data_IF_820752553535
#
_entry.id   IF_820752553535
#
_cell.length_a   1.000
_cell.length_b   1.000
_cell.length_c   1.000
_cell.angle_alpha   90.00
_cell.angle_beta   90.00
_cell.angle_gamma   90.00
#
_symmetry.space_group_name_H-M   'P 1'
#
loop_
_entity.id
_entity.type
_entity.pdbx_description
1 polymer ?
#
# COMPACT_ATOMS: atom_id res chain seq x y z
N UNK A 1 -11.84 -24.39 1.22
CA UNK A 1 -11.06 -22.69 0.47
C UNK A 1 -11.10 -21.77 0.65
N UNK A 2 -9.63 -21.28 0.89
CA UNK A 2 -9.75 -19.75 1.51
C UNK A 2 -9.47 -18.83 0.52
N UNK A 3 -10.43 -17.61 0.10
CA UNK A 3 -10.84 -17.06 -1.17
C UNK A 3 -9.44 -16.09 -1.68
N UNK A 4 -8.97 -16.55 -2.69
CA UNK A 4 -7.67 -15.66 -3.27
C UNK A 4 -7.29 -14.44 -2.86
N UNK A 5 -8.46 -13.62 -2.97
CA UNK A 5 -8.83 -12.09 -2.56
C UNK A 5 -7.99 -11.94 -0.90
N UNK A 6 -8.32 -12.94 -0.20
CA UNK A 6 -8.25 -12.84 1.55
C UNK A 6 -7.22 -13.43 0.86
N UNK A 7 -6.23 -14.54 0.49
CA UNK A 7 -5.02 -14.72 0.65
C UNK A 7 -4.16 -13.48 0.04
N UNK A 8 -4.06 -12.95 -0.67
CA UNK A 8 -3.34 -11.41 -1.32
C UNK A 8 -4.02 -10.00 -0.39
N UNK A 9 -4.96 -10.67 0.56
CA UNK A 9 -4.67 -8.90 1.28
C UNK A 9 -3.98 -10.31 2.58
N UNK A 10 -3.60 -11.24 2.94
CA UNK A 10 -2.74 -11.52 4.08
C UNK A 10 -1.90 -11.30 3.40
N UNK A 11 -0.87 -11.48 2.27
CA UNK A 11 0.25 -11.24 1.90
C UNK A 11 0.65 -9.46 2.23
N UNK A 12 -0.49 -8.68 1.02
CA UNK A 12 0.18 -7.39 1.42
C UNK A 12 0.04 -6.67 2.48
N UNK A 13 -0.76 -7.27 3.58
CA UNK A 13 -1.07 -6.78 4.87
C UNK A 13 0.53 -7.34 5.71
N UNK A 14 1.30 -8.71 4.98
CA UNK A 14 2.43 -8.77 6.00
C UNK A 14 3.36 -7.96 5.25
N UNK A 15 3.02 -7.32 4.24
CA UNK A 15 4.53 -6.56 3.66
C UNK A 15 4.82 -5.09 3.78
N UNK A 16 3.71 -4.74 4.61
CA UNK A 16 2.85 -3.15 5.19
C UNK A 16 3.24 -3.38 6.52
N UNK A 17 3.53 -4.25 6.96
CA UNK A 17 3.94 -4.84 8.58
C UNK A 17 5.47 -4.37 8.74
N UNK A 18 6.40 -4.31 7.75
CA UNK A 18 7.77 -4.15 7.80
C UNK A 18 7.99 -2.86 7.64
N UNK A 19 6.94 -1.96 6.82
CA UNK A 19 6.80 -0.65 7.07
C UNK A 19 5.90 0.44 7.95
N UNK A 20 5.34 -0.55 8.84
CA UNK A 20 4.53 -0.02 9.71
C UNK A 20 4.68 1.40 10.17
N UNK A 21 5.89 1.67 10.80
CA UNK A 21 6.34 2.83 11.48
C UNK A 21 6.26 4.07 10.66
N UNK A 22 6.90 3.93 9.77
CA UNK A 22 6.73 4.96 8.17
C UNK A 22 5.46 5.26 8.33
N UNK A 23 4.33 3.88 7.63
CA UNK A 23 3.13 4.30 7.37
C UNK A 23 2.15 4.93 8.31
N UNK A 24 2.78 4.60 9.94
CA UNK A 24 1.71 5.00 10.89
C UNK A 24 2.25 6.65 11.27
N UNK A 25 3.77 7.25 10.86
CA UNK A 25 3.79 8.84 10.87
C UNK A 25 3.43 9.22 10.01
N UNK A 26 3.42 8.61 8.39
CA UNK A 26 2.27 9.23 7.58
C UNK A 26 0.65 9.43 7.91
N UNK A 27 -0.02 8.28 9.03
CA UNK A 27 -1.07 7.96 8.85
C UNK A 27 -1.00 9.49 10.01
N UNK A 28 -0.41 9.27 10.88
CA UNK A 28 -0.73 10.38 12.15
C UNK A 28 -0.70 11.65 11.21
N UNK A 29 -0.16 12.80 10.13
CA UNK A 29 0.37 13.35 9.78
C UNK A 29 -1.56 13.64 8.64
N UNK A 30 -1.49 12.86 8.07
CA UNK A 30 -3.07 12.68 7.69
C UNK A 30 -4.76 12.51 8.27
N UNK A 31 -4.55 11.68 9.55
CA UNK A 31 -5.36 12.06 10.73
C UNK A 31 -5.19 13.33 11.20
N UNK A 32 -4.38 14.09 11.75
CA UNK A 32 -4.65 15.30 12.17
C UNK A 32 -4.96 16.45 11.19
N UNK A 33 -4.35 16.10 9.81
CA UNK A 33 -4.83 17.49 9.10
C UNK A 33 -6.57 17.04 7.95
N UNK A 34 -6.51 16.09 8.88
CA UNK A 34 -8.49 15.65 8.21
C UNK A 34 -9.13 15.59 9.36
N UNK A 35 -8.81 15.43 10.67
CA UNK A 35 -10.03 16.21 12.14
C UNK A 35 -10.67 17.12 12.13
N UNK A 36 -10.71 18.25 10.91
CA UNK A 36 -11.32 19.26 10.99
C UNK A 36 -11.20 19.73 9.60
N UNK A 37 -12.30 20.93 9.01
CA UNK A 37 -12.12 21.77 8.09
C UNK A 37 -11.09 22.84 8.10
N UNK A 38 -10.81 23.12 9.22
CA UNK A 38 -9.80 24.44 9.54
C UNK A 38 -8.40 24.05 9.28
N UNK A 39 -8.06 23.11 9.64
CA UNK A 39 -6.84 22.40 9.67
C UNK A 39 -6.67 22.01 8.17
N UNK A 40 -8.20 21.29 7.56
CA UNK A 40 -7.39 21.16 6.18
C UNK A 40 -7.31 22.43 5.55
N UNK A 41 -8.38 23.46 5.60
CA UNK A 41 -8.25 25.05 5.05
C UNK A 41 -7.06 25.44 5.08
N UNK A 42 -6.01 25.24 6.59
CA UNK A 42 -4.35 26.06 6.78
C UNK A 42 -3.53 24.64 5.94
N UNK A 43 -4.13 23.32 5.79
CA UNK A 43 -2.99 22.97 4.86
C UNK A 43 -3.32 22.65 3.48
N UNK A 44 -4.24 22.91 2.68
CA UNK A 44 -4.31 23.42 1.60
C UNK A 44 -3.85 24.71 1.20
N UNK A 45 -3.82 25.50 2.00
CA UNK A 45 -2.58 26.93 1.77
C UNK A 45 -1.25 26.67 1.69
N UNK A 46 -1.07 25.92 2.81
CA UNK A 46 0.42 25.08 2.33
C UNK A 46 0.86 24.65 0.61
N UNK A 47 -0.39 23.63 0.41
CA UNK A 47 -0.36 22.94 -0.79
C UNK A 47 0.00 24.43 -2.17
N UNK A 48 -0.47 25.68 -1.81
CA UNK A 48 -0.18 26.40 -2.42
C UNK A 48 0.67 27.03 -2.47
N UNK A 49 1.18 27.26 -1.21
CA UNK A 49 2.25 28.27 -0.94
C UNK A 49 3.71 27.03 -1.71
N UNK A 50 3.95 25.83 -1.60
CA UNK A 50 4.62 24.95 -2.12
C UNK A 50 4.31 24.76 -3.85
N UNK A 51 3.17 25.53 -4.12
CA UNK A 51 3.14 25.24 -5.63
C UNK A 51 2.94 23.86 -6.25
N UNK A 52 2.12 23.26 -5.42
CA UNK A 52 1.82 21.30 -5.15
C UNK A 52 1.04 21.42 -6.81
N UNK A 53 1.01 20.92 -7.52
CA UNK A 53 -0.09 20.66 -8.72
C UNK A 53 -0.86 19.75 -8.39
N UNK A 54 -1.23 19.56 -7.58
CA UNK A 54 -2.22 18.06 -7.17
C UNK A 54 -3.23 18.27 -6.77
N UNK A 55 -4.46 17.66 -7.05
CA UNK A 55 -6.32 17.89 -6.96
C UNK A 55 -6.41 17.33 -5.83
N UNK A 56 -5.44 16.23 -5.92
CA UNK A 56 -5.82 14.81 -4.97
C UNK A 56 -6.49 14.90 -3.59
N UNK A 57 -7.16 14.86 -3.45
CA UNK A 57 -8.19 15.28 -1.71
C UNK A 57 -7.30 13.99 -0.91
N UNK A 58 -6.73 14.71 0.19
CA UNK A 58 -6.70 13.56 1.06
C UNK A 58 -7.16 12.70 1.76
N UNK A 59 -7.38 11.41 2.01
CA UNK A 59 -8.39 10.41 2.24
C UNK A 59 -7.67 10.07 3.75
N UNK A 60 -9.02 9.46 4.50
CA UNK A 60 -8.30 8.69 5.68
C UNK A 60 -8.12 7.02 5.46
N UNK A 61 -7.57 6.08 5.80
CA UNK A 61 -7.18 4.68 5.43
C UNK A 61 -8.19 4.18 6.87
N UNK A 62 -8.58 2.87 6.22
CA UNK A 62 -9.02 2.28 7.20
C UNK A 62 -7.96 0.73 7.56
N UNK A 63 -7.54 0.99 8.66
CA UNK A 63 -6.07 -0.04 8.72
C UNK A 63 -6.14 -1.49 8.63
N UNK A 64 -7.82 -1.80 8.42
CA UNK A 64 -7.79 -2.99 8.24
C UNK A 64 -8.41 -3.35 7.07
N UNK A 65 -8.30 -2.73 6.28
CA UNK A 65 -8.36 -2.33 4.25
C UNK A 65 -7.17 -2.36 3.74
N UNK A 66 -6.11 -2.52 3.54
CA UNK A 66 -5.16 -2.01 2.97
C UNK A 66 -5.15 -1.51 1.51
N UNK A 67 -5.91 -1.61 0.84
CA UNK A 67 -6.64 -0.92 -0.11
C UNK A 67 -6.37 0.45 0.09
N UNK A 68 -7.42 0.70 0.88
CA UNK A 68 -7.43 2.56 1.84
C UNK A 68 -6.15 3.29 2.37
N UNK A 69 -5.09 1.71 2.88
CA UNK A 69 -4.28 2.62 2.98
C UNK A 69 -3.08 2.91 2.04
N UNK A 70 -3.25 1.94 0.90
CA UNK A 70 -2.71 2.21 -0.41
C UNK A 70 -2.69 3.55 -0.96
N UNK A 71 -4.46 3.57 -0.57
CA UNK A 71 -5.09 4.99 -1.52
C UNK A 71 -4.60 6.34 -0.37
N UNK A 72 -4.73 6.43 0.94
CA UNK A 72 -4.06 7.27 1.51
C UNK A 72 -2.80 7.60 1.31
N UNK A 73 -1.63 6.36 1.46
CA UNK A 73 -0.41 6.94 1.18
C UNK A 73 0.24 7.47 -0.26
N UNK A 74 -0.42 6.95 -1.38
CA UNK A 74 -0.68 7.53 -2.93
C UNK A 74 -0.97 8.62 -2.78
N UNK A 75 -1.83 9.49 -2.35
CA UNK A 75 -2.02 10.75 -1.95
C UNK A 75 -1.10 11.98 -1.17
N UNK A 76 -1.34 10.88 -0.31
CA UNK A 76 -0.28 12.42 0.77
C UNK A 76 1.43 11.70 0.55
N UNK A 77 1.79 11.03 -0.30
CA UNK A 77 3.38 11.20 -0.95
C UNK A 77 3.23 12.37 -1.87
N UNK A 78 2.26 13.01 -2.27
CA UNK A 78 1.60 14.17 -3.30
C UNK A 78 2.15 15.52 -2.89
N UNK A 79 1.79 15.64 -1.47
CA UNK A 79 1.81 16.58 -0.10
C UNK A 79 2.84 16.36 0.54
N UNK A 80 3.88 15.64 0.57
CA UNK A 80 5.38 15.57 1.75
C UNK A 80 5.79 16.95 1.53
N UNK A 81 6.34 17.79 0.68
CA UNK A 81 6.52 19.22 1.13
C UNK A 81 5.34 20.27 2.07
N UNK A 82 4.06 19.82 1.44
CA UNK A 82 3.37 20.77 2.31
C UNK A 82 3.20 19.50 3.62
N UNK A 83 3.27 18.74 4.17
CA UNK A 83 3.32 18.37 5.37
C UNK A 83 4.72 18.80 6.14
N UNK A 84 6.00 18.86 5.85
CA UNK A 84 7.18 19.09 5.79
C UNK A 84 6.94 20.68 6.56
N UNK A 85 6.30 21.48 5.64
CA UNK A 85 6.03 22.88 5.45
C UNK A 85 4.81 23.15 6.76
N UNK A 86 3.90 22.66 6.75
CA UNK A 86 3.25 22.42 7.77
C UNK A 86 3.56 22.25 9.21
N UNK A 87 4.49 20.96 9.16
CA UNK A 87 5.33 20.75 10.49
C UNK A 87 6.09 22.41 10.91
N UNK A 88 7.17 22.95 10.05
CA UNK A 88 7.66 24.19 10.80
C UNK A 88 6.91 25.08 11.26
N UNK A 89 5.66 25.53 10.50
CA UNK A 89 5.10 26.30 10.74
C UNK A 89 3.88 25.82 12.27
N UNK A 90 3.21 25.29 12.40
CA UNK A 90 2.26 24.69 13.16
C UNK A 90 3.37 23.84 14.21
N UNK A 91 3.00 24.62 15.34
CA UNK A 91 3.50 23.90 16.89
C UNK A 91 2.37 22.63 17.03
N UNK A 92 1.18 23.18 17.45
CA UNK A 92 0.47 22.20 17.66
C UNK A 92 0.17 21.18 16.50
N UNK A 93 0.77 20.61 15.66
CA UNK A 93 0.65 19.63 14.53
C UNK A 93 1.78 19.12 15.16
N UNK A 94 3.38 20.00 14.86
CA UNK A 94 4.59 18.85 16.29
C UNK A 94 4.31 18.51 17.67
N UNK A 95 3.52 18.88 18.22
CA UNK A 95 3.04 18.63 19.61
C UNK A 95 2.64 17.52 19.29
N UNK A 96 1.11 16.83 18.56
CA UNK A 96 0.28 16.18 18.25
C UNK A 96 0.95 14.94 17.75
N UNK A 97 1.71 14.57 17.12
CA UNK A 97 2.49 13.78 16.10
C UNK A 97 3.73 13.21 17.08
N UNK A 98 4.72 14.27 17.76
CA UNK A 98 5.16 14.00 18.86
C UNK A 98 4.30 13.15 19.60
N UNK A 99 3.60 13.35 20.01
CA UNK A 99 2.68 12.35 21.01
C UNK A 99 2.13 10.99 20.22
N UNK A 100 1.54 11.24 19.57
CA UNK A 100 1.62 10.16 18.70
C UNK A 100 2.35 8.73 17.98
N UNK A 101 2.57 8.77 16.86
CA UNK A 101 2.72 7.89 16.08
C UNK A 101 4.15 8.34 15.75
N UNK A 102 4.38 9.53 15.86
CA UNK A 102 6.12 10.72 15.76
C UNK A 102 5.59 11.40 14.28
N UNK A 103 6.24 12.50 13.57
CA UNK A 103 6.84 13.06 12.89
C UNK A 103 7.33 12.18 11.78
N UNK A 104 6.90 12.43 10.15
CA UNK A 104 7.06 11.94 9.04
C UNK A 104 8.69 12.47 9.17
N UNK A 105 9.49 11.66 8.70
CA UNK A 105 11.29 12.23 8.48
C UNK A 105 11.39 11.53 7.24
N UNK A 106 12.85 12.19 6.22
CA UNK A 106 12.58 12.11 4.89
C UNK A 106 12.99 10.74 4.38
N UNK A 107 13.37 10.07 5.29
CA UNK A 107 13.45 8.27 5.16
C UNK A 107 11.64 7.63 5.38
N UNK A 108 10.86 8.32 6.04
CA UNK A 108 9.36 7.71 6.32
C UNK A 108 8.95 7.55 4.99
N UNK A 109 9.27 8.56 4.04
CA UNK A 109 8.53 9.19 2.68
C UNK A 109 9.21 8.66 1.89
N UNK A 110 10.92 8.08 2.37
CA UNK A 110 11.16 7.37 0.78
C UNK A 110 10.69 5.78 1.34
N UNK A 111 10.85 5.21 2.64
CA UNK A 111 9.98 3.94 2.86
C UNK A 111 8.68 4.14 2.40
N UNK A 112 7.62 5.14 2.04
CA UNK A 112 6.31 5.08 1.64
C UNK A 112 6.32 4.89 0.12
N UNK A 113 7.18 5.78 -0.45
CA UNK A 113 6.93 5.39 -1.78
C UNK A 113 7.76 4.39 -2.46
N UNK A 114 8.76 3.61 -1.64
CA UNK A 114 9.07 2.08 -2.08
C UNK A 114 7.56 1.48 -1.86
N UNK A 115 6.93 1.43 -0.81
CA UNK A 115 5.37 0.73 -0.13
C UNK A 115 4.50 0.51 -1.48
N UNK A 116 4.04 2.19 -1.54
CA UNK A 116 3.20 2.29 -3.11
C UNK A 116 3.78 1.87 -4.16
N UNK A 117 4.69 1.30 -4.42
CA UNK A 117 5.04 1.19 -5.70
C UNK A 117 5.30 -0.70 -5.52
N UNK A 118 5.70 -1.41 -4.11
CA UNK A 118 5.27 -2.58 -4.34
C UNK A 118 3.73 -2.61 -4.77
N UNK A 119 2.94 -2.21 -3.81
CA UNK A 119 1.03 -2.19 -3.24
C UNK A 119 0.22 -1.57 -4.64
N UNK A 120 0.77 -0.82 -5.62
CA UNK A 120 0.65 -0.43 -6.92
C UNK A 120 -0.39 -1.47 -7.68
N UNK A 121 0.85 -2.56 -7.84
CA UNK A 121 0.26 -3.69 -8.64
C UNK A 121 -0.83 -4.60 -7.81
N UNK A 122 -0.72 -5.69 -7.08
CA UNK A 122 -1.96 -5.43 -6.09
C UNK A 122 -2.42 -5.19 -5.97
N UNK A 123 -2.92 -3.59 -6.20
CA UNK A 123 -4.13 -2.73 -5.63
C UNK A 123 -5.17 -2.99 -7.44
N UNK A 124 -4.31 -2.98 -8.33
CA UNK A 124 -4.99 -3.57 -9.59
C UNK A 124 -5.43 -4.93 -10.05
N UNK A 125 -4.57 -5.50 -9.40
CA UNK A 125 -5.32 -7.20 -9.70
C UNK A 125 -6.79 -7.22 -8.83
N UNK A 126 -6.59 -6.53 -7.32
CA UNK A 126 -7.65 -6.31 -6.63
C UNK A 126 -8.51 -5.99 -7.00
N UNK A 127 -8.66 -4.81 -8.19
CA UNK A 127 -9.65 -4.15 -8.81
C UNK A 127 -10.46 -4.84 -9.56
N UNK A 128 -9.16 -5.14 -10.80
CA UNK A 128 -9.90 -6.37 -12.32
C UNK A 128 -10.94 -7.69 -11.12
N UNK A 129 -10.41 -8.35 -10.07
CA UNK A 129 -10.95 -9.29 -9.12
C UNK A 129 -12.35 -8.52 -9.05
N UNK A 130 -12.13 -7.45 -8.26
CA UNK A 130 -13.52 -7.10 -7.52
C UNK A 130 -14.91 -6.35 -8.68
N UNK A 131 -14.15 -6.17 -9.90
CA UNK A 131 -15.29 -5.72 -10.88
C UNK A 131 -15.57 -6.88 -11.56
N UNK A 132 -15.48 -8.23 -11.31
CA UNK A 132 -16.13 -9.15 -12.23
C UNK A 132 -16.82 -10.00 -11.48
N UNK A 133 -18.43 -9.71 -12.07
CA UNK A 133 -19.59 -10.69 -11.96
C UNK A 133 -19.38 -12.22 -11.01
N UNK A 134 -18.48 -12.66 -11.73
CA UNK A 134 -18.11 -14.56 -11.47
C UNK A 134 -16.70 -14.26 -11.93
N UNK A 135 -15.93 -14.76 -11.04
CA UNK A 135 -14.28 -14.82 -10.67
C UNK A 135 -14.49 -16.60 -11.50
N UNK A 136 -13.88 -16.57 -12.41
CA UNK A 136 -13.56 -17.65 -13.34
C UNK A 136 -12.50 -17.91 -12.73
N UNK A 137 -12.39 -19.88 -12.84
CA UNK A 137 -10.63 -20.52 -12.62
C UNK A 137 -10.03 -19.80 -13.50
N UNK A 138 -10.09 -19.65 -14.82
CA UNK A 138 -9.15 -19.05 -15.57
C UNK A 138 -8.41 -17.57 -14.97
N UNK A 139 -9.80 -16.76 -14.74
CA UNK A 139 -9.21 -15.06 -13.74
C UNK A 139 -8.31 -15.72 -13.01
N UNK A 140 -8.89 -16.63 -12.32
CA UNK A 140 -7.82 -16.67 -11.34
C UNK A 140 -6.39 -17.17 -11.16
N UNK A 141 -5.94 -18.11 -12.40
CA UNK A 141 -5.07 -18.18 -12.81
C UNK A 141 -4.55 -17.20 -13.39
N UNK A 142 -4.37 -16.67 -13.99
CA UNK A 142 -3.81 -14.96 -14.55
C UNK A 142 -3.57 -14.02 -13.31
N UNK A 143 -4.45 -14.26 -12.43
CA UNK A 143 -4.07 -13.28 -11.02
C UNK A 143 -2.94 -13.94 -10.39
N UNK A 144 -2.53 -15.45 -10.26
CA UNK A 144 -1.72 -15.65 -9.74
C UNK A 144 -0.69 -15.81 -10.67
N UNK A 145 -1.01 -16.05 -11.74
CA UNK A 145 0.84 -15.86 -12.57
C UNK A 145 1.41 -14.47 -12.64
N UNK A 146 -0.12 -13.34 -12.61
CA UNK A 146 0.80 -12.02 -12.68
C UNK A 146 1.38 -11.65 -11.20
N UNK A 147 0.55 -12.24 -10.61
CA UNK A 147 1.62 -12.22 -8.85
C UNK A 147 2.94 -13.16 -8.81
N UNK A 148 2.83 -14.04 -9.40
CA UNK A 148 4.53 -14.89 -9.60
C UNK A 148 5.28 -14.10 -10.15
N UNK A 149 4.94 -13.10 -11.47
CA UNK A 149 5.90 -12.61 -12.31
C UNK A 149 6.30 -11.27 -11.59
N UNK A 150 5.44 -10.49 -10.96
CA UNK A 150 5.73 -9.08 -10.16
C UNK A 150 6.69 -10.03 -8.94
N UNK A 151 6.33 -10.71 -8.40
CA UNK A 151 7.49 -11.29 -7.44
C UNK A 151 9.09 -11.38 -7.93
N UNK A 152 9.01 -12.00 -9.27
CA UNK A 152 10.29 -12.47 -9.91
C UNK A 152 10.98 -11.21 -10.22
N UNK A 153 10.08 -10.44 -10.81
CA UNK A 153 10.66 -8.97 -11.36
C UNK A 153 11.04 -8.19 -10.40
N UNK A 154 10.66 -8.38 -9.04
CA UNK A 154 11.26 -7.39 -7.86
C UNK A 154 12.53 -8.23 -7.71
N UNK A 155 13.05 -9.07 -8.06
CA UNK A 155 13.94 -9.91 -7.87
C UNK A 155 15.40 -8.92 -8.24
N UNK A 156 15.14 -8.72 -9.43
CA UNK A 156 16.40 -7.92 -10.55
C UNK A 156 15.86 -6.47 -10.39
N UNK A 157 15.30 -6.03 -9.41
CA UNK A 157 14.93 -4.79 -9.35
C UNK A 157 15.92 -3.67 -8.93
N UNK A 158 16.90 -4.15 -8.49
CA UNK A 158 18.05 -3.73 -7.90
C UNK A 158 17.93 -2.43 -6.49
N UNK A 159 16.55 -2.39 -6.10
CA UNK A 159 16.70 -1.91 -4.80
C UNK A 159 16.16 -2.91 -3.38
N UNK A 160 17.35 -3.12 -2.72
CA UNK A 160 17.60 -3.76 -1.57
C UNK A 160 16.35 -3.57 -1.13
N UNK A 161 15.68 -2.97 -0.27
CA UNK A 161 14.62 -2.51 0.55
C UNK A 161 13.51 -3.20 -0.14
N UNK A 162 12.90 -3.16 -1.39
CA UNK A 162 11.47 -3.39 -2.52
C UNK A 162 11.89 -5.56 -2.34
N UNK A 163 13.46 -5.47 -2.94
CA UNK A 163 13.91 -7.15 -2.72
C UNK A 163 13.15 -7.96 -1.64
N UNK A 164 14.46 -7.32 -0.23
CA UNK A 164 13.76 -7.47 1.30
C UNK A 164 12.35 -7.73 1.72
N UNK A 165 11.43 -6.97 1.43
CA UNK A 165 10.12 -6.64 1.71
C UNK A 165 9.47 -7.83 0.62
N UNK A 166 9.62 -7.32 -0.90
CA UNK A 166 9.03 -8.68 -1.40
C UNK A 166 9.29 -10.06 -1.10
N UNK A 167 10.22 -10.23 -1.26
CA UNK A 167 10.95 -11.91 -0.88
C UNK A 167 9.68 -11.89 0.68
N UNK A 168 10.06 -11.26 1.61
CA UNK A 168 9.31 -12.05 2.93
C UNK A 168 7.48 -11.83 2.33
N UNK A 169 7.19 -11.09 1.24
CA UNK A 169 5.72 -11.22 0.87
C UNK A 169 5.76 -12.20 0.02
N UNK A 170 7.17 -13.25 -0.82
CA UNK A 170 6.76 -14.56 -1.35
C UNK A 170 7.18 -15.60 -0.64
N UNK A 171 7.44 -15.60 0.74
CA UNK A 171 7.70 -16.55 1.36
C UNK A 171 6.15 -16.66 2.13
N UNK A 172 5.13 -15.61 2.21
CA UNK A 172 3.88 -15.62 2.64
C UNK A 172 3.13 -16.51 1.32
N UNK A 173 3.51 -15.91 0.05
CA UNK A 173 2.64 -16.25 -1.27
C UNK A 173 2.69 -17.95 -1.36
N UNK A 174 4.30 -18.23 -1.10
CA UNK A 174 4.89 -20.01 -1.19
C UNK A 174 4.01 -20.92 -0.03
N UNK A 175 3.86 -19.84 0.87
CA UNK A 175 3.38 -21.31 2.15
C UNK A 175 1.69 -21.44 1.60
N UNK A 176 1.27 -20.88 1.02
CA UNK A 176 -0.13 -20.90 0.33
C UNK A 176 -0.60 -21.58 -0.96
N UNK A 177 0.32 -21.02 -2.10
CA UNK A 177 0.50 -21.89 -3.44
C UNK A 177 1.70 -22.82 -3.92
N UNK A 178 2.33 -22.63 -3.07
CA UNK A 178 3.60 -23.26 -3.33
C UNK A 178 4.95 -22.83 -3.67
N UNK A 179 5.58 -23.09 -4.37
CA UNK A 179 6.81 -22.94 -5.15
C UNK A 179 7.72 -24.16 -6.06
N UNK A 180 7.42 -23.68 -7.28
CA UNK A 180 8.01 -24.23 -8.00
C UNK A 180 7.28 -25.16 -8.59
N UNK A 181 7.75 -26.68 -8.40
CA UNK A 181 6.93 -27.90 -8.92
C UNK A 181 6.13 -28.54 -7.17
N UNK A 182 6.17 -27.70 -6.54
CA UNK A 182 4.81 -28.04 -5.18
C UNK A 182 4.13 -27.12 -5.35
N UNK A 183 3.47 -26.44 -6.70
CA UNK A 183 2.52 -25.56 -6.42
C UNK A 183 1.33 -26.34 -6.38
N UNK A 184 0.18 -25.75 -5.51
CA UNK A 184 -1.05 -26.19 -4.65
C UNK A 184 -1.75 -26.65 -6.18
N UNK A 185 -1.86 -28.31 -6.65
CA UNK A 185 -2.37 -29.03 -7.40
C UNK A 185 -4.14 -28.76 -7.28
N UNK A 186 -4.66 -28.17 -6.40
CA UNK A 186 -5.98 -27.60 -6.29
C UNK A 186 -6.27 -26.61 -7.16
N UNK A 187 -5.34 -25.28 -7.21
CA UNK A 187 -5.44 -24.13 -8.54
C UNK A 187 -5.97 -24.72 -9.98
N UNK A 188 -4.43 -25.61 -10.07
CA UNK A 188 -4.22 -26.41 -11.57
C UNK A 188 -5.66 -27.25 -11.94
N UNK A 189 -6.14 -28.16 -10.89
CA UNK A 189 -7.27 -28.49 -11.04
C UNK A 189 -8.60 -27.99 -11.28
N UNK A 190 -8.96 -26.48 -10.58
CA UNK A 190 -9.86 -25.44 -10.67
C UNK A 190 -9.63 -25.30 -12.09
N UNK A 191 -8.86 -24.83 -12.61
CA UNK A 191 -8.73 -24.42 -13.95
C UNK A 191 -9.00 -25.16 -15.17
N UNK A 192 -8.55 -26.60 -14.78
CA UNK A 192 -8.20 -27.62 -15.79
C UNK A 192 -9.73 -27.97 -15.85
N UNK A 193 -10.96 -27.84 -14.94
CA UNK A 193 -12.56 -28.18 -14.88
C UNK A 193 -13.60 -26.73 -14.75
N UNK A 194 -12.39 -25.40 -15.31
CA UNK A 194 -13.21 -24.76 -15.57
C UNK A 194 -14.57 -24.72 -16.60
N UNK A 195 -15.23 -24.61 -16.63
CA UNK A 195 -16.74 -25.54 -18.08
C UNK A 195 -16.47 -24.48 -19.15
#
# INVERSE_FOLDING_TARGET
MRCVAHILNLIVQYGIKDASVSVDRVRGAVRYIRASPPKLTKFNQRVKEEMIDSKAQLCLDVPTRWNSTYMMLKVAEKYERAFESYLRDDHNFFLNLTAGYGVPTFDDWDIVRRVIKVLEPFYHLTLKMSGSLHVTSHSLFEVLTDVHCLFDGWQDCGDLEIISMTSKMRDKYNKYWGEGNKINMLVYLAVIFDP
#
